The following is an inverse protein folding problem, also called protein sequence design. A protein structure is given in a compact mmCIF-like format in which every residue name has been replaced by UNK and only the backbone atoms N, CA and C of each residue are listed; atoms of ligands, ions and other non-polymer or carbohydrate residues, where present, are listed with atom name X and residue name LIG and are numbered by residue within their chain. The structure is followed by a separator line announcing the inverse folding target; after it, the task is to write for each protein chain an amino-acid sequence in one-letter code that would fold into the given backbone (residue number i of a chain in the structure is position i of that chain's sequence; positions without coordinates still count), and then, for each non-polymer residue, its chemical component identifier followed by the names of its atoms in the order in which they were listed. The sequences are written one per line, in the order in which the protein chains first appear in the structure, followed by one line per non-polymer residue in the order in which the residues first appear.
data_IF_593755760707
#
_entry.id   IF_593755760707
#
_cell.length_a   1.000
_cell.length_b   1.000
_cell.length_c   1.000
_cell.angle_alpha   90.00
_cell.angle_beta   90.00
_cell.angle_gamma   90.00
#
_symmetry.space_group_name_H-M   'P 1'
#
loop_
_entity.id
_entity.type
_entity.pdbx_description
1 polymer ?
#
# COMPACT_ATOMS: atom_id res chain seq x y z
N UNK A 1 41.73 -2.22 31.69
CA UNK A 1 41.47 -2.09 30.72
C UNK A 1 41.24 -3.95 30.21
N UNK A 2 40.00 -3.92 30.08
CA UNK A 2 39.52 -5.10 29.26
C UNK A 2 37.90 -5.39 29.74
N UNK A 3 37.34 -5.33 28.39
CA UNK A 3 35.64 -5.51 28.63
C UNK A 3 34.81 -7.03 28.51
N UNK A 4 33.84 -7.42 29.36
CA UNK A 4 33.29 -8.13 29.15
C UNK A 4 32.18 -8.13 28.29
N UNK A 5 32.22 -9.32 27.42
CA UNK A 5 31.15 -8.94 26.47
C UNK A 5 30.41 -10.28 26.44
N UNK A 6 29.29 -10.35 26.95
CA UNK A 6 28.11 -10.84 26.61
C UNK A 6 27.49 -11.34 25.39
N UNK A 7 27.76 -11.70 24.45
CA UNK A 7 27.07 -11.95 22.95
C UNK A 7 25.86 -12.53 23.30
N UNK A 8 24.38 -11.95 23.61
CA UNK A 8 23.02 -12.71 23.77
C UNK A 8 22.88 -12.49 22.17
N UNK A 9 22.84 -13.91 21.19
CA UNK A 9 22.26 -14.24 19.98
C UNK A 9 20.75 -14.11 20.22
N UNK A 10 20.19 -12.91 20.15
CA UNK A 10 18.79 -12.68 20.00
C UNK A 10 18.21 -13.79 18.88
N UNK A 11 16.97 -14.32 19.21
CA UNK A 11 16.21 -15.60 19.17
C UNK A 11 15.62 -15.23 17.77
N UNK A 12 16.33 -16.13 17.01
CA UNK A 12 15.60 -16.29 14.92
C UNK A 12 14.51 -17.82 15.69
N UNK A 13 13.12 -17.56 16.05
CA UNK A 13 11.99 -18.96 15.57
C UNK A 13 11.00 -17.96 14.96
N UNK A 14 11.28 -17.85 13.48
CA UNK A 14 10.15 -17.84 12.88
C UNK A 14 9.44 -19.00 12.67
N UNK A 15 8.18 -19.44 12.97
CA UNK A 15 7.46 -20.63 12.84
C UNK A 15 6.50 -20.02 12.23
N UNK A 16 6.08 -19.49 11.59
CA UNK A 16 4.43 -19.78 10.94
C UNK A 16 3.63 -20.74 10.65
N UNK A 17 2.84 -20.76 12.20
CA UNK A 17 1.91 -21.70 11.80
C UNK A 17 0.70 -20.73 12.85
N UNK A 18 0.52 -19.48 12.68
CA UNK A 18 -0.57 -19.45 13.87
C UNK A 18 -0.94 -17.99 13.32
N UNK A 19 -2.25 -17.95 12.06
CA UNK A 19 -2.98 -16.90 11.66
C UNK A 19 -4.22 -16.80 12.05
N UNK A 20 -3.98 -16.53 13.57
CA UNK A 20 -5.15 -16.95 14.15
C UNK A 20 -5.87 -15.71 15.00
N UNK A 21 -4.70 -15.04 15.37
CA UNK A 21 -4.13 -14.03 16.89
C UNK A 21 -3.14 -12.48 15.77
N UNK A 22 -3.69 -11.00 14.86
CA UNK A 22 -3.06 -10.33 14.43
C UNK A 22 -2.27 -9.44 15.54
N UNK A 23 -2.32 -10.14 16.81
CA UNK A 23 -1.83 -9.30 17.89
C UNK A 23 -1.33 -10.15 19.05
N UNK A 24 -0.54 -9.77 19.46
CA UNK A 24 0.77 -10.87 20.17
C UNK A 24 0.93 -10.48 21.61
N UNK A 25 0.55 -8.66 21.88
CA UNK A 25 0.25 -8.68 23.47
C UNK A 25 -0.97 -8.24 23.51
N UNK A 26 -2.14 -8.07 24.53
CA UNK A 26 -3.47 -7.21 25.05
C UNK A 26 -2.76 -5.69 24.99
N UNK A 27 -1.80 -5.44 25.88
CA UNK A 27 -1.08 -4.13 25.91
C UNK A 27 -0.59 -3.45 24.30
N UNK A 28 -0.28 -4.20 23.58
CA UNK A 28 0.36 -3.36 22.05
C UNK A 28 -1.31 -2.96 21.73
N UNK A 29 -2.59 -3.88 21.75
CA UNK A 29 -4.20 -3.77 21.47
C UNK A 29 -4.54 -2.84 22.56
N UNK A 30 -4.07 -2.42 23.27
CA UNK A 30 -4.77 -0.90 24.22
C UNK A 30 -4.25 0.08 23.87
N UNK A 31 -2.96 0.45 23.27
CA UNK A 31 -2.65 1.28 22.71
C UNK A 31 -3.04 1.72 21.29
N UNK A 32 -2.99 0.84 20.90
CA UNK A 32 -3.71 0.81 19.36
C UNK A 32 -5.05 1.29 20.00
N UNK A 33 -5.60 1.03 20.76
CA UNK A 33 -7.03 1.37 20.85
C UNK A 33 -6.80 3.07 21.61
N UNK A 34 -6.36 3.25 22.41
CA UNK A 34 -6.19 4.40 22.99
C UNK A 34 -5.87 4.91 21.38
N UNK A 35 -4.63 5.12 20.78
CA UNK A 35 -4.64 6.17 19.49
C UNK A 35 -5.54 6.05 18.68
N UNK A 36 -6.71 5.41 18.71
CA UNK A 36 -7.98 5.00 17.70
C UNK A 36 -8.81 6.27 18.05
N UNK A 37 -8.89 5.92 19.42
CA UNK A 37 -9.54 6.99 20.43
C UNK A 37 -9.36 8.89 20.42
N UNK A 38 -7.78 8.78 20.46
CA UNK A 38 -7.33 10.20 19.91
C UNK A 38 -7.88 10.58 18.52
N UNK A 39 -8.33 9.38 17.66
CA UNK A 39 -8.22 10.16 15.85
C UNK A 39 -7.04 10.11 15.87
N UNK A 40 -5.53 9.82 16.02
CA UNK A 40 -4.49 9.94 15.55
C UNK A 40 -4.23 9.28 14.97
N UNK A 41 -4.42 9.51 13.64
CA UNK A 41 -4.06 8.20 12.38
C UNK A 41 -2.43 8.82 12.14
N UNK A 42 -2.13 7.66 12.10
CA UNK A 42 -0.55 7.63 11.74
C UNK A 42 -0.70 8.16 10.54
N UNK A 43 -0.49 9.69 10.32
CA UNK A 43 -0.57 10.17 8.61
C UNK A 43 0.95 9.45 8.31
N UNK A 44 1.06 8.33 7.35
CA UNK A 44 2.25 7.87 6.90
C UNK A 44 2.47 8.74 5.84
N UNK A 45 3.22 9.81 5.77
CA UNK A 45 4.09 10.85 4.67
C UNK A 45 3.94 10.12 3.37
N UNK A 46 3.82 10.18 2.01
CA UNK A 46 4.17 9.55 1.01
C UNK A 46 5.63 10.00 0.82
N UNK A 47 6.35 9.30 0.43
CA UNK A 47 7.72 9.46 0.14
C UNK A 47 7.96 10.24 -1.11
N UNK A 48 8.47 10.93 -1.64
CA UNK A 48 8.90 11.60 -2.89
C UNK A 48 9.43 11.01 -3.72
N UNK A 49 8.92 9.57 -4.27
CA UNK A 49 9.22 8.82 -4.63
C UNK A 49 8.62 9.56 -6.14
N UNK A 50 10.04 9.23 -7.57
CA UNK A 50 9.52 9.53 -8.83
C UNK A 50 8.63 8.23 -9.46
N UNK A 51 8.58 6.97 -8.88
CA UNK A 51 8.13 5.88 -9.19
C UNK A 51 6.67 5.64 -8.38
N UNK A 52 5.98 5.75 -8.61
CA UNK A 52 4.13 5.96 -7.87
C UNK A 52 3.69 4.59 -8.49
N UNK A 53 3.95 3.59 -7.21
CA UNK A 53 2.90 1.91 -7.62
C UNK A 53 1.50 2.10 -7.27
N UNK A 54 0.63 2.28 -7.96
CA UNK A 54 -0.85 2.29 -7.99
C UNK A 54 -1.31 0.19 -6.77
N UNK A 55 -1.50 0.62 -5.60
CA UNK A 55 -1.17 -1.11 -4.79
C UNK A 55 -2.63 -1.27 -4.85
N UNK A 56 -3.69 -0.37 -5.02
CA UNK A 56 -5.40 -0.59 -4.86
C UNK A 56 -6.00 0.73 -4.52
N UNK A 57 -7.41 0.46 -5.03
CA UNK A 57 -8.21 1.47 -4.46
C UNK A 57 -9.89 1.08 -4.46
N UNK A 58 -10.25 1.71 -3.65
CA UNK A 58 -11.39 1.50 -2.51
C UNK A 58 -12.39 2.04 -2.80
N UNK A 59 -13.82 2.16 -3.62
CA UNK A 59 -14.37 2.95 -3.81
C UNK A 59 -15.64 2.63 -3.05
N UNK A 60 -16.21 3.62 -1.81
CA UNK A 60 -17.63 3.32 -1.49
C UNK A 60 -18.86 3.71 -2.02
N UNK A 61 -19.95 2.94 -2.00
CA UNK A 61 -21.01 3.32 -2.41
C UNK A 61 -21.69 4.78 -2.13
N UNK A 62 -20.85 5.55 -1.05
CA UNK A 62 -20.82 6.80 -0.55
C UNK A 62 -20.04 7.76 -1.81
N UNK A 63 -19.47 7.55 -2.76
CA UNK A 63 -18.87 7.90 -3.35
C UNK A 63 -17.32 7.81 -3.16
N UNK A 64 -16.75 7.92 -1.66
CA UNK A 64 -15.80 8.13 -0.87
C UNK A 64 -14.80 7.14 -1.71
N UNK A 65 -13.33 7.93 -2.01
CA UNK A 65 -12.78 6.73 -1.97
C UNK A 65 -10.91 6.89 -1.32
N UNK A 66 -10.68 5.71 -1.18
CA UNK A 66 -9.35 5.12 -0.74
C UNK A 66 -8.39 4.68 -1.65
N UNK A 67 -7.25 5.27 -1.65
CA UNK A 67 -6.23 5.22 -2.65
C UNK A 67 -4.90 4.73 -1.89
N UNK A 68 -4.34 3.24 -2.03
CA UNK A 68 -3.06 3.20 -1.62
C UNK A 68 -2.09 3.11 -2.78
N UNK A 69 -1.01 3.75 -2.71
CA UNK A 69 0.23 4.39 -3.42
C UNK A 69 1.69 4.48 -2.80
N UNK A 70 2.09 3.27 -2.82
CA UNK A 70 3.14 2.88 -2.74
C UNK A 70 3.20 2.74 -1.12
N UNK A 71 2.34 1.97 -0.61
CA UNK A 71 2.04 0.98 0.71
C UNK A 71 1.39 2.55 1.81
N UNK A 72 1.06 3.77 0.62
CA UNK A 72 0.57 5.05 1.81
C UNK A 72 -0.93 4.72 1.62
N UNK A 73 -1.69 5.32 2.09
CA UNK A 73 -2.80 5.36 2.32
C UNK A 73 -3.62 6.96 2.03
N UNK A 74 -3.91 6.98 0.94
CA UNK A 74 -4.48 8.13 0.60
C UNK A 74 -5.85 8.82 0.46
N UNK A 75 -6.45 9.39 1.06
CA UNK A 75 -7.93 9.64 1.59
C UNK A 75 -8.65 10.48 0.89
N UNK A 76 -9.83 10.59 0.58
CA UNK A 76 -10.21 12.26 -0.14
C UNK A 76 -10.00 13.49 0.09
N UNK A 77 -10.05 13.10 1.62
CA UNK A 77 -9.75 14.93 2.24
C UNK A 77 -7.80 15.14 2.90
N UNK A 78 -7.34 14.17 2.41
CA UNK A 78 -5.98 13.40 2.19
C UNK A 78 -5.09 13.99 1.27
N UNK A 79 -6.18 14.07 0.31
CA UNK A 79 -4.92 14.54 -1.37
C UNK A 79 -3.98 15.90 -0.80
N UNK A 80 -3.78 15.99 0.33
CA UNK A 80 -2.43 17.15 0.52
C UNK A 80 -1.68 16.96 -0.37
N UNK A 81 -1.26 15.88 -0.99
CA UNK A 81 0.07 15.54 -1.54
C UNK A 81 -0.04 15.55 -2.97
N UNK A 82 0.63 16.69 -4.11
CA UNK A 82 0.48 16.17 -5.22
C UNK A 82 -0.05 15.41 -6.08
N UNK A 83 -0.46 14.81 -5.77
CA UNK A 83 -0.85 13.18 -6.71
C UNK A 83 -2.32 12.30 -6.55
N UNK A 84 -2.98 12.91 -7.21
CA UNK A 84 -4.65 12.17 -6.96
C UNK A 84 -5.27 11.22 -7.83
N UNK A 85 -5.14 10.66 -7.83
CA UNK A 85 -5.75 8.95 -8.19
C UNK A 85 -6.94 9.12 -8.26
N UNK A 86 -7.61 8.79 -9.73
CA UNK A 86 -9.09 9.09 -9.69
C UNK A 86 -9.90 7.34 -10.34
N UNK A 87 -10.26 6.72 -10.21
CA UNK A 87 -10.06 5.36 -10.88
C UNK A 87 -11.70 5.46 -11.85
N UNK A 88 -11.69 4.72 -12.94
CA UNK A 88 -12.95 4.43 -13.78
C UNK A 88 -13.59 4.03 -13.42
N UNK A 89 -14.92 5.03 -13.23
CA UNK A 89 -16.38 4.34 -12.59
C UNK A 89 -17.24 2.89 -13.26
N UNK A 90 -16.43 2.80 -14.88
CA UNK A 90 -16.77 1.70 -16.01
C UNK A 90 -15.97 0.28 -15.31
N UNK A 91 -14.48 0.60 -15.38
CA UNK A 91 -13.42 -0.43 -15.14
C UNK A 91 -12.60 0.50 -13.71
N UNK A 92 -13.06 -0.26 -12.55
CA UNK A 92 -12.09 0.39 -11.56
C UNK A 92 -10.74 -0.22 -11.38
N UNK A 93 -10.43 -1.04 -11.99
CA UNK A 93 -8.66 -1.35 -12.92
C UNK A 93 -8.04 -0.51 -13.70
N UNK A 94 -8.71 0.44 -13.82
CA UNK A 94 -8.40 1.87 -14.75
C UNK A 94 -8.49 2.73 -13.93
N UNK A 95 -7.22 3.33 -13.52
CA UNK A 95 -6.62 4.42 -12.96
C UNK A 95 -6.11 5.66 -13.85
N UNK A 96 -6.51 7.16 -13.40
CA UNK A 96 -5.67 8.19 -13.99
C UNK A 96 -5.09 8.96 -12.71
N UNK A 97 -3.90 8.76 -12.96
CA UNK A 97 -3.29 9.71 -12.02
C UNK A 97 -3.00 11.10 -12.31
N UNK A 98 -3.27 12.01 -11.45
CA UNK A 98 -3.03 13.48 -11.55
C UNK A 98 -1.84 13.88 -10.70
N UNK A 99 -0.79 14.29 -11.32
CA UNK A 99 0.11 15.10 -10.42
C UNK A 99 0.37 16.31 -10.92
N UNK A 100 0.66 17.52 -9.02
CA UNK A 100 -0.07 18.51 -9.89
C UNK A 100 0.89 19.60 -11.04
N UNK A 101 2.19 18.90 -10.85
CA UNK A 101 2.89 19.30 -12.20
C UNK A 101 3.32 18.76 -13.82
N UNK A 102 2.67 17.35 -13.34
CA UNK A 102 2.79 16.57 -14.71
C UNK A 102 1.38 16.00 -15.30
N UNK A 103 2.00 15.77 -16.91
CA UNK A 103 0.42 15.01 -17.40
C UNK A 103 0.18 14.51 -16.99
N UNK A 104 -1.45 14.46 -17.25
CA UNK A 104 -2.16 13.27 -16.43
C UNK A 104 -1.25 11.90 -16.76
N UNK A 105 -1.19 10.59 -16.13
CA UNK A 105 -0.70 9.29 -16.45
C UNK A 105 -2.09 8.45 -16.46
N UNK A 106 -2.18 7.45 -17.39
CA UNK A 106 -2.98 6.02 -17.38
C UNK A 106 -2.54 4.91 -16.70
N UNK A 107 -2.55 4.39 -15.74
CA UNK A 107 -2.08 3.54 -15.40
C UNK A 107 -3.36 2.55 -14.86
N UNK A 108 -3.05 1.10 -14.40
CA UNK A 108 -3.77 -0.01 -13.98
C UNK A 108 -3.24 0.00 -12.51
N UNK A 109 -4.23 -0.49 -11.77
CA UNK A 109 -4.23 -1.02 -10.21
C UNK A 109 -2.67 -2.31 -10.58
N UNK A 110 -1.99 -2.15 -9.84
CA UNK A 110 -0.79 -2.66 -9.74
C UNK A 110 0.61 -2.33 -10.52
N UNK A 111 0.10 -1.67 -11.73
CA UNK A 111 1.37 -0.97 -12.30
C UNK A 111 1.75 0.43 -11.54
N UNK A 112 2.94 0.45 -12.09
CA UNK A 112 4.12 1.38 -11.42
C UNK A 112 4.10 2.78 -12.57
N UNK A 113 3.75 3.92 -12.09
CA UNK A 113 3.59 5.18 -12.94
C UNK A 113 4.95 6.27 -12.38
N UNK A 114 5.58 6.47 -13.48
CA UNK A 114 6.93 7.42 -13.47
C UNK A 114 6.32 8.79 -13.74
N UNK A 115 6.35 9.77 -12.34
CA UNK A 115 5.79 10.95 -12.25
C UNK A 115 6.97 12.04 -12.84
N UNK A 116 7.93 11.89 -13.04
CA UNK A 116 8.23 13.16 -14.68
C UNK A 116 7.74 12.70 -15.94
N UNK A 117 7.61 10.96 -16.25
CA UNK A 117 7.49 11.05 -18.11
C UNK A 117 5.54 11.12 -17.90
N UNK A 118 5.13 10.42 -16.85
CA UNK A 118 3.37 10.12 -16.95
C UNK A 118 3.48 8.26 -17.62
N UNK A 119 4.67 7.84 -17.55
CA UNK A 119 4.98 6.38 -18.16
C UNK A 119 4.46 5.10 -17.24
N UNK A 120 3.66 4.11 -17.56
CA UNK A 120 3.10 3.66 -16.50
C UNK A 120 3.96 2.07 -16.92
N UNK A 121 4.09 1.57 -16.12
CA UNK A 121 4.91 -0.13 -16.15
C UNK A 121 4.23 -0.97 -15.47
N UNK A 122 3.91 -2.50 -15.90
CA UNK A 122 3.61 -3.70 -15.11
C UNK A 122 4.68 -4.41 -14.62
N UNK A 123 4.03 -4.64 -13.21
CA UNK A 123 4.88 -5.37 -12.27
C UNK A 123 5.52 -6.74 -12.69
N UNK A 124 4.87 -7.47 -14.13
CA UNK A 124 5.52 -8.48 -14.74
C UNK A 124 6.30 -7.94 -15.96
N UNK A 125 6.83 -7.14 -16.15
CA UNK A 125 7.47 -6.69 -17.60
C UNK A 125 7.04 -7.24 -18.51
N UNK A 126 6.14 -7.62 -18.80
CA UNK A 126 5.42 -8.35 -19.80
C UNK A 126 5.56 -9.90 -19.71
N UNK A 127 5.49 -10.41 -18.46
CA UNK A 127 5.44 -12.03 -17.63
C UNK A 127 3.85 -12.32 -18.00
N UNK A 128 3.40 -13.00 -17.76
CA UNK A 128 1.92 -14.05 -17.56
C UNK A 128 1.81 -14.37 -16.90
N UNK A 129 0.97 -14.78 -15.70
CA UNK A 129 0.89 -15.70 -14.92
C UNK A 129 -0.29 -16.19 -14.94
N UNK A 130 -0.35 -17.56 -15.82
CA UNK A 130 -1.55 -18.52 -15.70
C UNK A 130 -2.26 -19.82 -14.95
N UNK A 131 -3.33 -19.56 -14.61
CA UNK A 131 -3.76 -20.96 -13.75
C UNK A 131 -3.88 -22.08 -14.30
N UNK A 132 -3.39 -23.14 -13.60
CA UNK A 132 -3.47 -24.76 -14.06
C UNK A 132 -5.23 -24.73 -13.99
N UNK A 133 -6.29 -25.07 -14.73
CA UNK A 133 -7.54 -25.24 -14.51
C UNK A 133 -7.56 -26.41 -14.28
N UNK A 134 -8.01 -27.35 -13.23
CA UNK A 134 -8.31 -28.44 -12.63
C UNK A 134 -9.55 -28.49 -13.15
N UNK A 135 -10.13 -29.09 -14.14
CA UNK A 135 -11.48 -29.77 -14.48
C UNK A 135 -11.53 -31.04 -13.79
N UNK A 136 -12.31 -30.74 -12.67
CA UNK A 136 -12.76 -31.85 -12.15
C UNK A 136 -13.90 -32.61 -13.15
N UNK A 137 -14.07 -33.79 -13.61
CA UNK A 137 -14.70 -34.91 -14.34
C UNK A 137 -16.21 -34.89 -13.83
#
# INVERSE_FOLDING_TARGET
MLAALLGQTAGAEETSGQLGRLFFTPERRQNLDRLRQLNIQEQQEMPEDTALTINGVVTRSSGKRTVWINGVTQNENDIAGSVSVTPNRRDPAKVTVHVSDTPVAKAKVGETVNRDTGEATDLLNGGRIGTKSTAAK
#
